data_IF_665842548601
#
_entry.id   IF_665842548601
#
_cell.length_a   1.000
_cell.length_b   1.000
_cell.length_c   1.000
_cell.angle_alpha   90.00
_cell.angle_beta   90.00
_cell.angle_gamma   90.00
#
_symmetry.space_group_name_H-M   'P 1'
#
loop_
_entity.id
_entity.type
_entity.pdbx_description
1 polymer ?
#
# COMPACT_ATOMS: atom_id res chain seq x y z
N UNK A 1 -17.65 4.49 -2.46
CA UNK A 1 -17.44 4.30 -3.79
C UNK A 1 -18.24 5.84 -4.10
N UNK A 2 -19.49 6.30 -3.81
CA UNK A 2 -19.95 7.40 -4.33
C UNK A 2 -19.33 8.96 -3.87
N UNK A 3 -19.02 8.72 -2.82
CA UNK A 3 -17.97 9.73 -2.25
C UNK A 3 -16.58 10.05 -3.03
N UNK A 4 -16.20 8.66 -3.32
CA UNK A 4 -14.98 8.42 -4.06
C UNK A 4 -15.11 9.47 -5.80
N UNK A 5 -16.71 9.00 -6.12
CA UNK A 5 -16.78 9.59 -7.71
C UNK A 5 -16.60 10.90 -7.40
N UNK A 6 -17.34 11.46 -6.52
CA UNK A 6 -18.05 12.84 -6.27
C UNK A 6 -16.47 13.54 -6.15
N UNK A 7 -15.59 13.07 -5.51
CA UNK A 7 -14.68 13.90 -5.22
C UNK A 7 -13.24 13.64 -5.94
N UNK A 8 -13.67 13.02 -7.04
CA UNK A 8 -12.50 12.52 -7.92
C UNK A 8 -11.57 11.53 -7.22
N UNK A 9 -11.73 10.81 -6.44
CA UNK A 9 -10.33 9.89 -5.74
C UNK A 9 -10.00 9.03 -6.49
N UNK A 10 -8.41 8.76 -6.48
CA UNK A 10 -7.71 7.94 -7.25
C UNK A 10 -8.25 6.59 -6.95
N UNK A 11 -8.28 6.40 -5.96
CA UNK A 11 -9.19 4.79 -5.58
C UNK A 11 -9.98 4.67 -4.23
N UNK A 12 -10.47 3.27 -4.32
CA UNK A 12 -11.14 3.23 -2.96
C UNK A 12 -9.93 1.42 -2.34
N UNK A 13 -9.93 1.95 -1.39
CA UNK A 13 -8.97 0.79 -1.10
C UNK A 13 -10.10 -0.07 -0.06
N UNK A 14 -10.20 -1.52 -0.03
CA UNK A 14 -11.12 -2.21 0.54
C UNK A 14 -10.49 -3.65 0.35
N UNK A 15 -11.42 -4.47 1.58
CA UNK A 15 -10.98 -6.00 1.57
C UNK A 15 -11.40 -6.74 0.20
N UNK A 16 -10.45 -7.81 -0.33
CA UNK A 16 -10.72 -8.66 -1.27
C UNK A 16 -12.47 -8.79 -1.51
N UNK A 17 -13.27 -9.31 -0.35
CA UNK A 17 -14.68 -9.63 -0.60
C UNK A 17 -15.01 -8.50 -1.20
N UNK A 18 -14.87 -7.40 -1.10
CA UNK A 18 -15.70 -6.05 -1.73
C UNK A 18 -15.25 -5.95 -2.94
N UNK A 19 -14.13 -6.78 -3.56
CA UNK A 19 -13.29 -6.03 -4.74
C UNK A 19 -14.85 -5.88 -5.43
N UNK A 20 -15.33 -7.25 -5.84
CA UNK A 20 -16.27 -7.35 -6.98
C UNK A 20 -17.76 -6.41 -6.99
N UNK A 21 -17.93 -5.92 -5.84
CA UNK A 21 -19.03 -5.44 -5.62
C UNK A 21 -18.48 -3.85 -6.14
N UNK A 22 -17.65 -3.66 -5.70
CA UNK A 22 -16.77 -1.98 -5.71
C UNK A 22 -16.70 -2.21 -7.23
N UNK A 23 -16.09 -2.76 -7.88
CA UNK A 23 -15.64 -2.71 -9.52
C UNK A 23 -16.92 -2.38 -10.21
N UNK A 24 -18.44 -3.31 -9.72
CA UNK A 24 -19.47 -3.08 -10.23
C UNK A 24 -19.97 -1.44 -9.90
N UNK A 25 -19.60 -0.98 -8.80
CA UNK A 25 -20.25 0.24 -8.44
C UNK A 25 -19.24 1.54 -9.04
N UNK A 26 -18.17 1.34 -9.42
CA UNK A 26 -17.04 2.14 -9.98
C UNK A 26 -16.98 2.14 -11.47
N UNK A 27 -17.40 1.11 -12.07
CA UNK A 27 -18.05 0.87 -13.71
C UNK A 27 -17.97 2.08 -14.61
N UNK A 28 -17.14 2.22 -15.19
CA UNK A 28 -17.41 3.66 -16.37
C UNK A 28 -16.78 4.76 -15.81
N UNK A 29 -16.01 5.13 -14.75
CA UNK A 29 -15.62 6.16 -14.09
C UNK A 29 -13.67 5.78 -13.57
N UNK A 30 -13.10 6.83 -13.57
CA UNK A 30 -11.92 6.84 -13.26
C UNK A 30 -11.10 6.30 -11.69
N UNK A 31 -11.75 6.10 -10.64
CA UNK A 31 -11.67 5.28 -9.23
C UNK A 31 -11.83 4.16 -9.63
N UNK A 32 -10.08 3.70 -8.96
CA UNK A 32 -9.59 2.71 -9.43
C UNK A 32 -10.54 1.50 -7.97
N UNK A 33 -10.11 0.30 -8.59
CA UNK A 33 -10.41 -0.69 -6.80
C UNK A 33 -9.09 -1.12 -6.79
N UNK A 34 -8.41 -0.99 -5.61
CA UNK A 34 -7.66 -1.01 -4.59
C UNK A 34 -7.81 -2.03 -3.71
N UNK A 35 -6.90 -3.15 -3.96
CA UNK A 35 -7.57 -4.49 -3.25
C UNK A 35 -5.87 -4.44 -2.27
N UNK A 36 -6.64 -4.99 -0.97
CA UNK A 36 -5.74 -5.02 0.56
C UNK A 36 -5.10 -6.25 0.48
N UNK A 37 -3.87 -7.28 0.40
CA UNK A 37 -3.86 -8.50 0.49
C UNK A 37 -2.85 -8.64 1.64
N UNK A 38 -3.30 -9.69 2.43
CA UNK A 38 -2.87 -10.54 3.38
C UNK A 38 -2.88 -9.26 4.53
N UNK A 39 -4.46 -8.70 4.53
CA UNK A 39 -4.06 -7.31 5.28
C UNK A 39 -5.23 -7.93 6.47
N UNK A 40 -4.95 -6.98 7.57
CA UNK A 40 -4.07 -5.83 7.92
C UNK A 40 -2.43 -6.74 8.62
N UNK A 41 -2.43 -8.29 9.08
CA UNK A 41 -1.20 -8.68 9.50
C UNK A 41 -0.12 -8.99 8.78
N UNK A 42 -0.58 -9.51 7.55
CA UNK A 42 0.91 -9.79 6.64
C UNK A 42 1.18 -11.04 6.75
N UNK A 43 0.00 -12.26 8.00
CA UNK A 43 1.16 -13.47 8.76
C UNK A 43 0.69 -15.00 7.86
N UNK A 44 -0.08 -14.51 6.63
CA UNK A 44 -0.66 -15.54 5.82
C UNK A 44 0.93 -15.98 4.89
N UNK A 45 0.62 -17.21 4.26
CA UNK A 45 1.60 -17.92 3.57
C UNK A 45 1.82 -17.21 1.96
N UNK A 46 2.64 -17.44 1.55
CA UNK A 46 3.13 -16.64 0.04
C UNK A 46 2.01 -16.86 -0.98
N UNK A 47 1.27 -18.06 -0.86
CA UNK A 47 0.62 -19.01 -1.79
C UNK A 47 -0.41 -18.40 -1.27
N UNK A 48 -1.03 -18.11 -0.32
CA UNK A 48 -2.24 -17.50 0.14
C UNK A 48 -2.08 -16.13 -0.41
N UNK A 49 -0.99 -15.37 -0.16
CA UNK A 49 -1.25 -13.88 -0.77
C UNK A 49 -1.48 -13.73 -2.50
N UNK A 50 -0.79 -14.80 -3.00
CA UNK A 50 -0.84 -14.99 -4.60
C UNK A 50 -2.07 -15.28 -4.90
N UNK A 51 -2.51 -16.11 -4.24
CA UNK A 51 -3.94 -16.69 -4.50
C UNK A 51 -5.13 -15.53 -4.43
N UNK A 52 -5.02 -14.92 -3.57
CA UNK A 52 -5.67 -13.76 -3.00
C UNK A 52 -5.34 -12.41 -3.88
N UNK A 53 -4.32 -12.46 -4.18
CA UNK A 53 -4.05 -10.88 -5.69
C UNK A 53 -4.45 -11.24 -6.33
N UNK A 54 -4.88 -12.97 -7.15
CA UNK A 54 -5.10 -13.08 -8.30
C UNK A 54 -6.52 -13.16 -8.51
N UNK A 55 -7.63 -13.83 -7.74
CA UNK A 55 -8.93 -13.79 -6.95
C UNK A 55 -9.27 -11.86 -7.26
N UNK A 56 -8.81 -11.10 -6.68
CA UNK A 56 -8.75 -9.84 -6.55
C UNK A 56 -8.76 -9.57 -7.74
N UNK A 57 -7.99 -9.75 -8.55
CA UNK A 57 -7.51 -9.07 -9.76
C UNK A 57 -8.81 -9.36 -10.93
N UNK A 58 -8.90 -11.16 -10.55
CA UNK A 58 -10.30 -11.51 -11.22
C UNK A 58 -11.26 -10.70 -10.88
N UNK A 59 -11.66 -10.28 -10.43
CA UNK A 59 -12.34 -10.03 -9.21
C UNK A 59 -13.06 -8.04 -9.60
N UNK A 60 -12.01 -7.32 -10.51
CA UNK A 60 -11.72 -6.24 -10.43
C UNK A 60 -10.93 -5.26 -10.08
N UNK A 61 -10.18 -5.57 -9.31
CA UNK A 61 -8.81 -4.81 -8.90
C UNK A 61 -8.10 -4.47 -9.69
N UNK A 62 -7.76 -2.96 -9.58
CA UNK A 62 -6.87 -2.17 -10.41
C UNK A 62 -5.70 -1.87 -10.09
N UNK A 63 -5.73 -2.39 -8.66
CA UNK A 63 -4.03 -2.05 -7.72
C UNK A 63 -4.14 -2.78 -6.62
N UNK A 64 -3.18 -2.97 -6.23
CA UNK A 64 -2.96 -3.94 -5.05
C UNK A 64 -1.94 -3.62 -3.73
N UNK A 65 -2.48 -3.62 -3.02
CA UNK A 65 -1.37 -3.17 -1.57
C UNK A 65 -1.29 -4.60 -0.48
N UNK A 66 -0.30 -5.21 -0.60
CA UNK A 66 0.38 -6.33 -0.07
C UNK A 66 0.96 -5.48 1.31
N UNK A 67 1.02 -6.68 2.32
CA UNK A 67 1.66 -6.46 3.80
C UNK A 67 2.27 -7.29 3.89
N UNK A 68 3.52 -7.33 4.27
CA UNK A 68 5.03 -8.22 4.61
C UNK A 68 4.76 -9.21 5.41
N UNK A 69 5.32 -10.04 5.63
CA UNK A 69 5.11 -10.65 6.66
C UNK A 69 5.99 -10.05 7.55
N UNK A 70 5.81 -9.05 8.59
CA UNK A 70 6.28 -8.87 9.52
C UNK A 70 6.90 -9.61 10.54
N UNK A 71 6.29 -10.90 10.90
CA UNK A 71 7.11 -11.82 11.67
C UNK A 71 8.46 -12.62 10.93
N UNK A 72 8.25 -12.66 10.12
CA UNK A 72 9.50 -13.31 9.18
C UNK A 72 10.74 -12.53 9.02
N UNK A 73 10.34 -11.01 8.86
CA UNK A 73 11.39 -9.86 8.98
C UNK A 73 11.94 -9.82 10.26
N UNK A 74 11.12 -10.12 11.08
CA UNK A 74 11.88 -10.21 12.53
C UNK A 74 12.51 -10.86 13.07
N UNK A 75 12.14 -12.31 12.84
CA UNK A 75 13.30 -13.07 12.62
C UNK A 75 14.43 -13.21 11.47
N UNK A 76 14.68 -12.46 10.50
CA UNK A 76 15.82 -12.49 10.01
C UNK A 76 15.46 -13.23 8.62
N UNK A 77 14.34 -13.77 8.82
CA UNK A 77 14.02 -14.57 7.44
C UNK A 77 14.19 -13.30 5.95
N UNK A 78 14.80 -12.64 5.59
CA UNK A 78 14.58 -11.49 4.40
C UNK A 78 14.50 -12.30 3.21
N UNK A 79 15.47 -13.61 3.11
CA UNK A 79 14.47 -14.08 1.19
C UNK A 79 13.29 -14.52 1.49
N UNK A 80 12.71 -14.93 2.49
CA UNK A 80 11.72 -14.95 2.36
C UNK A 80 10.84 -13.82 2.39
N UNK A 81 11.00 -12.95 2.96
CA UNK A 81 10.51 -12.17 2.63
C UNK A 81 10.35 -11.03 1.28
N UNK A 82 11.13 -11.08 0.95
CA UNK A 82 11.54 -10.60 -0.57
C UNK A 82 11.22 -11.43 -1.57
N UNK A 83 11.01 -12.70 -1.60
CA UNK A 83 10.73 -13.85 -2.64
C UNK A 83 8.97 -14.20 -2.20
N UNK A 84 8.74 -13.32 -1.29
CA UNK A 84 6.79 -13.11 -1.07
C UNK A 84 6.70 -11.97 -1.81
N UNK A 85 7.37 -10.53 -1.55
CA UNK A 85 6.85 -9.64 -2.75
C UNK A 85 7.04 -10.00 -3.75
N UNK A 86 7.89 -10.92 -4.28
CA UNK A 86 8.59 -10.84 -5.65
C UNK A 86 7.43 -11.97 -6.55
N UNK A 87 7.03 -12.97 -5.56
CA UNK A 87 5.74 -13.67 -6.40
C UNK A 87 4.08 -13.05 -6.30
N UNK A 88 4.19 -11.80 -5.13
CA UNK A 88 3.21 -11.28 -5.35
C UNK A 88 2.74 -10.33 -6.68
N UNK A 89 4.09 -9.60 -6.45
CA UNK A 89 4.76 -9.00 -7.62
C UNK A 89 4.30 -9.55 -9.20
N UNK A 90 4.94 -10.57 -9.63
CA UNK A 90 4.73 -11.57 -10.62
C UNK A 90 3.14 -12.21 -10.97
N UNK A 91 2.41 -12.00 -9.68
CA UNK A 91 1.24 -12.28 -10.23
C UNK A 91 0.51 -11.24 -10.30
N UNK A 92 0.47 -9.96 -10.31
CA UNK A 92 -0.31 -9.30 -10.52
C UNK A 92 0.51 -7.99 -12.27
N UNK A 93 1.65 -8.37 -11.96
CA UNK A 93 2.22 -7.43 -13.35
C UNK A 93 1.96 -8.10 -14.36
N UNK A 94 2.07 -7.57 -15.68
CA UNK A 94 2.29 -6.30 -15.85
C UNK A 94 0.90 -5.20 -16.11
N UNK A 95 -0.70 -6.07 -15.59
CA UNK A 95 -1.55 -5.05 -15.24
C UNK A 95 -1.82 -4.26 -14.52
N UNK A 96 -1.42 -4.37 -13.18
CA UNK A 96 -1.91 -4.05 -11.98
C UNK A 96 -0.69 -3.67 -11.11
N UNK A 97 -0.16 -2.76 -10.57
CA UNK A 97 0.53 -2.11 -9.81
C UNK A 97 0.22 -3.16 -8.42
N UNK A 98 1.64 -2.96 -7.92
CA UNK A 98 1.49 -3.46 -6.41
C UNK A 98 2.49 -2.49 -5.47
N UNK A 99 1.44 -2.08 -4.58
CA UNK A 99 2.30 -1.61 -3.37
C UNK A 99 2.52 -2.23 -2.49
N UNK A 100 3.67 -2.47 -1.63
CA UNK A 100 4.24 -3.35 -0.34
C UNK A 100 4.37 -2.46 0.62
N UNK A 101 3.45 -2.71 1.69
CA UNK A 101 3.13 -2.55 3.20
C UNK A 101 3.81 -2.56 3.81
N UNK A 102 4.78 -2.01 4.38
CA UNK A 102 5.74 -2.01 5.56
C UNK A 102 5.56 -2.45 6.98
N UNK A 103 4.65 -1.70 7.33
CA UNK A 103 3.94 -1.24 8.50
C UNK A 103 5.24 -0.93 9.66
N UNK A 104 5.65 0.50 8.84
CA UNK A 104 6.78 1.20 9.65
C UNK A 104 6.90 1.13 11.24
N UNK A 105 5.65 1.23 11.90
CA UNK A 105 5.53 1.28 13.25
C UNK A 105 5.98 -0.07 14.16
N UNK A 106 5.94 -1.26 13.15
CA UNK A 106 6.81 -2.03 14.31
C UNK A 106 8.23 -2.31 13.67
N UNK A 107 8.60 -1.19 12.56
CA UNK A 107 10.36 -1.68 12.26
C UNK A 107 11.22 -0.89 12.92
N UNK A 108 12.29 -1.35 12.65
CA UNK A 108 13.71 -0.73 13.34
C UNK A 108 14.24 0.49 11.90
N UNK A 109 15.05 1.50 11.70
CA UNK A 109 14.85 2.41 10.33
C UNK A 109 15.83 1.14 9.48
N UNK A 110 16.93 0.79 9.88
CA UNK A 110 17.42 -0.69 9.39
C UNK A 110 16.54 -1.53 8.67
N UNK A 111 14.99 -1.77 9.33
CA UNK A 111 14.55 -3.32 8.54
C UNK A 111 13.82 -2.49 7.87
N UNK A 112 13.25 -0.68 8.31
CA UNK A 112 12.76 -0.51 6.93
C UNK A 112 13.63 -0.41 5.54
N UNK A 113 14.32 0.21 5.43
CA UNK A 113 15.59 0.46 4.47
C UNK A 113 15.89 -0.65 3.90
N UNK A 114 16.29 -2.13 4.59
CA UNK A 114 16.04 -3.51 4.10
C UNK A 114 14.96 -3.65 3.23
N UNK A 115 13.54 -3.71 3.96
CA UNK A 115 12.59 -3.90 3.18
C UNK A 115 11.72 -3.31 1.57
N UNK A 116 12.42 -1.74 1.76
CA UNK A 116 12.38 -0.48 0.78
C UNK A 116 13.48 -1.67 -0.19
N UNK A 117 14.31 -1.59 -0.47
CA UNK A 117 15.30 -2.36 -1.22
C UNK A 117 14.85 -3.80 -1.38
N UNK A 118 14.16 -4.85 -0.66
CA UNK A 118 13.14 -5.76 -1.06
C UNK A 118 12.37 -5.42 -2.15
N UNK A 119 11.66 -4.43 -1.86
CA UNK A 119 10.07 -3.84 -2.13
C UNK A 119 11.41 -3.50 -3.87
N UNK A 120 12.29 -2.85 -4.36
CA UNK A 120 12.81 -2.65 -4.98
C UNK A 120 13.40 -3.40 -6.22
N UNK A 121 14.08 -4.63 -5.48
CA UNK A 121 14.61 -5.85 -6.08
C UNK A 121 13.68 -6.75 -6.69
N UNK A 122 12.16 -6.59 -6.04
CA UNK A 122 10.99 -7.14 -6.35
C UNK A 122 10.09 -7.04 -7.65
N UNK A 123 10.65 -5.36 -7.98
CA UNK A 123 10.31 -4.46 -8.60
C UNK A 123 8.65 -4.19 -8.50
N UNK A 124 8.33 -4.17 -7.18
CA UNK A 124 6.98 -2.86 -6.95
C UNK A 124 7.15 -1.50 -7.04
N UNK A 125 5.50 -1.17 -7.59
CA UNK A 125 5.62 -0.22 -7.69
C UNK A 125 5.52 1.07 -6.81
N UNK A 126 5.40 0.83 -5.80
CA UNK A 126 5.08 1.24 -4.31
C UNK A 126 5.53 1.32 -3.05
N UNK A 127 6.14 1.86 -2.22
CA UNK A 127 6.73 1.46 -1.09
C UNK A 127 5.56 2.26 0.13
N UNK A 128 4.45 1.37 0.74
CA UNK A 128 3.56 1.99 1.86
C UNK A 128 4.01 2.26 2.99
N UNK A 129 3.96 3.04 3.90
CA UNK A 129 3.89 3.20 5.24
C UNK A 129 3.09 2.22 6.20
N UNK A 130 1.98 2.44 6.36
CA UNK A 130 1.05 1.69 7.62
C UNK A 130 -0.28 0.66 6.51
N UNK A 131 -0.81 -0.29 7.54
CA UNK A 131 -2.39 -0.73 7.93
C UNK A 131 -3.22 0.52 8.30
N UNK A 132 -2.88 0.49 9.07
CA UNK A 132 -3.62 1.50 9.97
C UNK A 132 -4.58 0.92 11.59
N UNK A 133 -3.53 -0.37 11.59
CA UNK A 133 -4.59 -1.40 12.34
C UNK A 133 -3.58 -1.65 13.44
N UNK A 134 -2.13 -1.61 12.89
CA UNK A 134 -1.25 -1.75 14.68
C UNK A 134 -1.09 -0.19 15.36
N UNK A 135 -2.10 0.65 15.48
CA UNK A 135 -1.60 1.87 16.18
C UNK A 135 -0.39 2.74 15.78
N UNK A 136 0.36 2.57 14.02
CA UNK A 136 0.86 3.26 13.73
C UNK A 136 1.04 4.39 12.79
N UNK A 137 1.18 5.26 12.22
CA UNK A 137 0.96 6.80 11.11
C UNK A 137 1.73 6.92 10.56
N UNK A 138 1.73 7.56 9.32
CA UNK A 138 2.50 7.63 8.31
C UNK A 138 3.28 9.12 9.09
N UNK A 139 4.34 9.45 9.03
CA UNK A 139 5.55 10.26 9.83
C UNK A 139 6.52 10.65 8.36
N UNK A 140 6.53 11.86 8.67
CA UNK A 140 7.61 12.81 7.81
C UNK A 140 9.24 12.35 7.38
N UNK A 141 9.81 11.57 8.73
CA UNK A 141 10.94 10.97 9.01
C UNK A 141 10.50 9.42 7.97
N UNK A 142 9.30 8.84 8.46
CA UNK A 142 9.29 7.84 7.73
C UNK A 142 9.48 7.99 6.26
N UNK A 143 8.89 8.81 5.28
CA UNK A 143 9.01 9.16 3.84
C UNK A 143 10.34 9.50 3.67
N UNK A 144 11.09 10.87 4.24
CA UNK A 144 11.94 10.83 4.07
C UNK A 144 13.13 9.72 3.64
N UNK A 145 13.07 8.51 5.09
CA UNK A 145 14.11 7.42 5.25
C UNK A 145 13.56 6.53 3.63
N UNK A 146 12.10 6.20 3.91
CA UNK A 146 11.72 5.40 2.51
C UNK A 146 12.37 6.04 1.34
N UNK A 147 12.04 7.39 1.03
CA UNK A 147 12.45 7.99 -0.60
C UNK A 147 14.29 7.57 -0.61
N UNK A 148 14.92 8.04 0.14
CA UNK A 148 16.26 7.74 0.27
C UNK A 148 16.64 5.89 -0.30
N UNK A 149 15.72 5.40 1.22
CA UNK A 149 15.86 3.82 0.64
C UNK A 149 15.86 2.99 -0.51
N UNK A 150 15.11 3.77 -1.34
CA UNK A 150 13.94 3.34 -2.75
C UNK A 150 14.72 3.61 -4.15
N UNK A 151 15.58 5.16 -3.72
CA UNK A 151 16.11 5.74 -4.66
C UNK A 151 15.76 5.94 -6.06
N UNK A 152 14.05 6.49 -5.80
CA UNK A 152 13.42 6.76 -6.96
C UNK A 152 13.00 5.65 -7.86
N UNK A 153 13.28 4.54 -7.77
CA UNK A 153 12.87 2.83 -8.20
C UNK A 153 11.46 2.66 -8.03
N UNK A 154 10.93 2.84 -6.54
CA UNK A 154 9.59 2.74 -6.20
C UNK A 154 9.04 4.23 -6.18
N UNK A 155 8.06 4.16 -5.95
CA UNK A 155 6.96 5.60 -5.70
C UNK A 155 6.23 4.93 -4.26
N UNK A 156 6.13 6.17 -3.28
CA UNK A 156 5.66 6.50 -2.31
C UNK A 156 4.54 6.68 -1.90
N UNK A 157 3.68 5.62 -0.75
CA UNK A 157 2.12 6.01 -0.78
C UNK A 157 2.28 6.51 1.20
N UNK A 158 2.05 7.39 1.76
CA UNK A 158 1.59 7.82 2.59
C UNK A 158 0.07 7.08 3.18
N UNK A 159 0.42 6.37 4.58
CA UNK A 159 -1.13 6.08 4.71
C UNK A 159 -1.06 6.06 6.20
N UNK A 160 -2.61 6.00 6.20
CA UNK A 160 -2.73 6.39 8.24
C UNK A 160 -2.35 7.63 9.13
N UNK A 161 -3.28 8.03 9.62
CA UNK A 161 -2.81 9.35 10.61
C UNK A 161 -2.92 10.74 9.57
N UNK A 162 -3.79 10.94 8.93
CA UNK A 162 -3.54 11.92 7.57
C UNK A 162 -5.16 12.37 7.98
N UNK A 163 -5.02 13.36 8.54
CA UNK A 163 -6.85 14.14 8.93
C UNK A 163 -6.88 15.64 8.63
N UNK A 164 -5.68 16.36 8.04
CA UNK A 164 -5.74 17.66 7.98
C UNK A 164 -4.83 17.94 6.17
N UNK A 165 -5.17 18.95 5.88
CA UNK A 165 -4.43 19.46 4.87
C UNK A 165 -2.88 19.66 5.14
N UNK A 166 -2.73 20.14 5.80
CA UNK A 166 -0.96 20.35 6.66
C UNK A 166 -0.45 19.15 6.69
N UNK A 167 -0.97 18.09 7.33
CA UNK A 167 -0.46 16.97 7.69
C UNK A 167 -0.48 16.08 5.80
N UNK A 168 -1.32 16.44 5.46
CA UNK A 168 -1.34 15.91 3.93
C UNK A 168 0.22 16.49 3.10
N UNK A 169 0.26 18.25 3.19
CA UNK A 169 1.52 18.79 2.63
C UNK A 169 2.49 18.32 3.60
N UNK A 170 2.59 18.40 4.52
CA UNK A 170 4.13 18.17 4.80
C UNK A 170 4.53 16.85 4.00
N UNK A 171 3.64 15.92 4.08
CA UNK A 171 3.94 14.63 3.25
C UNK A 171 4.18 14.26 2.37
N UNK A 172 3.47 15.13 1.36
CA UNK A 172 3.95 15.82 0.24
C UNK A 172 4.89 15.87 -0.02
N UNK A 173 5.72 17.27 0.45
CA UNK A 173 6.62 17.68 0.81
C UNK A 173 8.20 16.86 0.52
N UNK A 174 7.68 16.41 1.56
CA UNK A 174 8.71 15.23 2.29
C UNK A 174 9.21 14.07 1.44
N UNK A 175 7.96 13.81 0.08
CA UNK A 175 7.97 13.20 -0.79
C UNK A 175 7.13 11.73 -1.13
N UNK A 176 6.31 12.09 -0.56
CA UNK A 176 4.97 10.93 -0.64
C UNK A 176 4.61 11.72 -2.10
N UNK A 177 4.03 10.34 -2.81
CA UNK A 177 2.92 10.87 -4.28
C UNK A 177 1.67 10.14 -4.21
N UNK A 178 1.11 9.42 -2.97
CA UNK A 178 -0.07 8.68 -2.94
C UNK A 178 -0.57 8.68 -1.45
N UNK A 179 -1.46 8.93 -1.32
CA UNK A 179 -2.25 9.09 0.34
C UNK A 179 -3.24 8.04 0.18
N UNK A 180 -3.05 7.22 1.19
CA UNK A 180 -4.48 6.46 2.18
C UNK A 180 -5.10 7.20 3.44
N UNK A 181 -6.23 8.08 3.14
CA UNK A 181 -6.50 8.22 4.28
C UNK A 181 -8.14 8.09 4.21
N UNK A 182 -9.04 7.90 5.81
CA UNK A 182 -10.21 8.19 5.28
C UNK A 182 -10.94 9.79 5.65
N UNK A 183 -10.22 10.12 6.10
CA UNK A 183 -10.33 11.75 5.79
C UNK A 183 -10.24 12.76 4.29
N UNK A 184 -10.54 12.12 3.52
CA UNK A 184 -10.28 12.69 2.16
C UNK A 184 -10.85 13.93 1.78
N UNK A 185 -11.71 13.82 2.38
CA UNK A 185 -12.75 15.12 1.71
C UNK A 185 -12.95 16.11 2.61
N UNK A 186 -12.56 15.76 3.40
CA UNK A 186 -12.04 17.28 4.99
C UNK A 186 -10.79 17.60 4.48
N UNK A 187 -9.42 16.79 3.67
CA UNK A 187 -8.42 17.17 3.05
C UNK A 187 -8.59 18.04 1.60
N UNK A 188 -9.58 17.53 1.01
CA UNK A 188 -9.99 18.24 -0.41
C UNK A 188 -10.17 19.45 -0.23
N UNK A 189 -11.10 19.74 0.87
CA UNK A 189 -12.67 20.56 1.14
C UNK A 189 -11.49 22.02 1.93
N UNK A 190 -10.61 21.72 2.23
CA UNK A 190 -9.12 22.19 2.73
C UNK A 190 -9.51 22.87 4.52
N UNK A 191 -9.94 21.93 4.94
CA UNK A 191 -10.46 21.37 6.39
C UNK A 191 -9.32 21.06 6.98
#
# INVERSE_FOLDING_TARGET
>A
CEEAKEYGFAAVAITPANVKYAAQLLEGTNVKVEAAIGFPLGSSTTFIKVAETKDAIANGAQEVDMVINVGALKDGLYEYVENEIKEVVKAAHPSVPVKVILETFLLTEEEKVKVCQMAVNAQADYVKTCTGFNGGKATKEDILLMKKAVDGKCKIKASTGIKSREEFEELLEAGAVRFGTSSGILIVNGD
#
